data_IF_859715964595
#
_entry.id   IF_859715964595
#
_cell.length_a   1.000
_cell.length_b   1.000
_cell.length_c   1.000
_cell.angle_alpha   90.00
_cell.angle_beta   90.00
_cell.angle_gamma   90.00
#
_symmetry.space_group_name_H-M   'P 1'
#
loop_
_entity.id
_entity.type
_entity.pdbx_description
1 polymer ?
#
# COMPACT_ATOMS: atom_id res chain seq x y z
N UNK A 1 45.38 12.73 -17.95
CA UNK A 1 46.06 13.61 -17.47
C UNK A 1 45.15 14.24 -16.18
N UNK A 2 45.07 13.97 -15.19
CA UNK A 2 46.17 14.33 -13.66
C UNK A 2 45.40 13.37 -12.73
N UNK A 3 45.92 12.31 -12.16
CA UNK A 3 45.37 12.35 -10.16
C UNK A 3 46.22 13.48 -9.83
N UNK A 4 46.36 13.68 -8.28
CA UNK A 4 45.92 12.87 -7.37
C UNK A 4 45.80 13.55 -6.24
N UNK A 5 44.72 13.33 -4.65
CA UNK A 5 45.69 12.97 -3.67
C UNK A 5 44.97 12.44 -2.15
N UNK A 6 45.45 11.36 -1.73
CA UNK A 6 45.25 11.14 -0.42
C UNK A 6 45.60 12.27 0.38
N UNK A 7 44.20 12.11 1.90
CA UNK A 7 45.22 12.23 2.90
C UNK A 7 44.53 11.75 4.15
N UNK A 8 45.32 10.49 4.77
CA UNK A 8 45.22 9.82 5.58
C UNK A 8 45.29 10.79 7.06
N UNK A 9 44.77 10.93 8.76
CA UNK A 9 45.19 11.22 9.69
C UNK A 9 45.13 10.14 10.23
N UNK A 10 46.02 9.33 11.26
CA UNK A 10 45.80 8.78 12.07
C UNK A 10 45.68 9.06 13.74
N UNK A 11 45.67 9.10 14.52
CA UNK A 11 45.77 9.61 15.89
C UNK A 11 45.71 8.64 16.36
N UNK A 12 46.74 7.54 17.12
CA UNK A 12 47.38 6.33 18.11
C UNK A 12 47.23 7.45 19.34
N UNK A 13 46.99 6.99 20.54
CA UNK A 13 47.02 7.64 21.93
C UNK A 13 47.03 6.84 22.68
N UNK A 14 47.92 5.65 22.82
CA UNK A 14 48.72 4.89 24.14
C UNK A 14 48.57 5.41 24.88
N UNK A 15 48.07 5.46 26.78
CA UNK A 15 48.57 5.64 28.18
C UNK A 15 47.97 4.71 28.84
N UNK A 16 49.31 3.99 29.35
CA UNK A 16 49.32 2.68 30.08
C UNK A 16 49.27 3.49 31.90
N UNK A 17 48.86 2.58 32.57
CA UNK A 17 49.29 2.12 33.31
C UNK A 17 49.42 2.74 35.26
N UNK A 18 48.45 2.54 35.94
CA UNK A 18 49.18 2.49 37.61
C UNK A 18 48.23 1.28 38.57
N UNK A 19 49.13 0.12 38.94
CA UNK A 19 48.72 -0.33 39.56
C UNK A 19 48.66 0.35 41.31
N UNK A 20 47.90 0.43 42.60
CA UNK A 20 48.45 0.06 43.82
C UNK A 20 47.61 -0.30 45.11
N UNK A 21 47.46 -1.48 45.18
CA UNK A 21 47.91 -1.75 46.25
C UNK A 21 46.74 -1.65 47.26
N UNK A 22 46.55 -2.98 47.79
CA UNK A 22 45.48 -3.51 49.19
C UNK A 22 45.56 -2.39 50.49
N UNK A 23 44.68 -2.44 50.99
CA UNK A 23 43.73 -2.04 52.12
C UNK A 23 42.89 -2.70 53.02
N UNK A 24 43.34 -4.12 53.79
CA UNK A 24 42.38 -4.56 54.40
C UNK A 24 41.86 -3.81 55.52
N UNK A 25 40.41 -3.67 56.10
CA UNK A 25 40.11 -3.09 57.14
C UNK A 25 38.40 -3.74 57.26
N UNK A 26 37.72 -3.46 59.09
CA UNK A 26 36.98 -5.05 59.27
C UNK A 26 35.60 -4.71 59.01
N UNK A 27 34.36 -5.50 58.95
CA UNK A 27 33.27 -5.78 59.14
C UNK A 27 32.91 -4.56 59.98
N UNK A 28 31.61 -3.70 59.47
CA UNK A 28 31.05 -3.31 61.00
C UNK A 28 29.40 -3.39 59.72
N UNK A 29 28.73 -4.56 60.83
CA UNK A 29 27.37 -4.43 60.62
C UNK A 29 26.32 -3.63 60.36
N UNK A 30 26.35 -2.89 59.72
CA UNK A 30 25.25 -1.51 59.92
C UNK A 30 24.09 -2.18 59.36
N UNK A 31 22.99 -2.17 59.67
CA UNK A 31 21.58 -2.56 59.62
C UNK A 31 20.58 -1.31 58.33
N UNK A 32 20.77 -0.97 57.99
CA UNK A 32 19.97 0.34 57.27
C UNK A 32 18.76 -0.75 57.17
N UNK A 33 17.77 0.23 57.61
CA UNK A 33 16.41 -0.46 57.80
C UNK A 33 16.06 0.69 56.28
N UNK A 34 15.42 -0.02 55.36
CA UNK A 34 15.10 0.09 54.08
C UNK A 34 13.81 0.70 54.35
N UNK A 35 13.43 1.99 53.99
CA UNK A 35 11.94 2.29 54.22
C UNK A 35 11.27 1.70 52.68
N UNK A 36 10.25 1.49 52.23
CA UNK A 36 9.89 1.01 51.31
C UNK A 36 9.64 2.37 50.26
N UNK A 37 10.17 1.67 48.96
CA UNK A 37 10.07 2.85 47.80
C UNK A 37 8.90 3.13 47.83
N UNK A 38 8.38 4.42 47.21
CA UNK A 38 7.17 4.57 46.77
C UNK A 38 6.81 4.03 45.40
N UNK A 39 5.78 3.40 45.42
CA UNK A 39 4.97 2.39 43.94
C UNK A 39 5.04 3.78 43.23
N UNK A 40 6.37 3.25 41.80
CA UNK A 40 5.68 3.98 40.08
C UNK A 40 4.25 3.94 40.15
N UNK A 41 3.90 4.42 39.43
CA UNK A 41 2.63 4.03 38.47
C UNK A 41 2.94 3.15 37.65
N UNK A 42 2.30 2.04 37.41
CA UNK A 42 2.45 1.38 35.92
C UNK A 42 1.57 1.86 35.05
N UNK A 43 2.40 2.51 34.32
CA UNK A 43 2.07 3.16 33.06
C UNK A 43 1.03 1.87 32.40
N UNK A 44 0.15 2.12 32.15
CA UNK A 44 -0.73 0.19 31.30
C UNK A 44 -0.49 0.54 29.60
N UNK A 45 -0.10 -0.13 29.42
CA UNK A 45 -0.15 -0.56 28.04
C UNK A 45 -0.80 0.10 27.21
N UNK A 46 -1.01 1.73 26.51
CA UNK A 46 -2.14 1.89 25.66
C UNK A 46 -2.15 1.42 24.67
N UNK A 47 -3.16 0.68 24.20
CA UNK A 47 -3.16 0.07 23.01
C UNK A 47 -2.48 0.83 21.41
N UNK A 48 -1.77 0.27 20.92
CA UNK A 48 -1.06 0.96 19.88
C UNK A 48 -2.33 0.81 18.83
N UNK A 49 -2.70 1.98 18.40
CA UNK A 49 -3.67 2.02 17.25
C UNK A 49 -3.59 1.13 16.42
N UNK A 50 -4.53 0.28 15.76
CA UNK A 50 -4.41 -1.21 15.14
C UNK A 50 -3.92 -1.10 13.74
N UNK A 51 -2.76 -0.84 13.74
CA UNK A 51 -2.72 -1.04 12.01
C UNK A 51 -3.31 -2.07 10.85
N UNK A 52 -3.98 -1.63 10.63
CA UNK A 52 -4.65 -2.78 9.43
C UNK A 52 -3.60 -3.79 8.83
N UNK A 53 -4.10 -5.10 9.83
CA UNK A 53 -3.39 -6.05 9.73
C UNK A 53 -2.98 -6.20 7.64
N UNK A 54 -1.88 -6.61 7.42
CA UNK A 54 -1.04 -6.91 6.32
C UNK A 54 -2.05 -8.06 5.68
N UNK A 55 -2.84 -7.35 4.48
CA UNK A 55 -3.75 -8.79 3.71
C UNK A 55 -3.00 -9.73 3.60
N UNK A 56 -3.64 -10.86 3.81
CA UNK A 56 -2.90 -12.05 3.98
C UNK A 56 -2.62 -12.74 2.44
N UNK A 57 -1.68 -13.61 2.23
CA UNK A 57 -1.41 -13.90 0.78
C UNK A 57 -2.45 -14.50 0.22
N UNK A 58 -3.29 -15.22 1.01
CA UNK A 58 -4.82 -15.49 0.07
C UNK A 58 -5.68 -14.46 -0.48
N UNK A 59 -5.97 -13.94 0.40
CA UNK A 59 -6.81 -12.31 0.28
C UNK A 59 -6.13 -11.74 -1.18
N UNK A 60 -4.56 -11.18 -1.23
CA UNK A 60 -3.89 -10.60 -1.92
C UNK A 60 -4.17 -11.35 -3.53
N UNK A 61 -3.73 -12.70 -3.50
CA UNK A 61 -4.12 -13.46 -4.42
C UNK A 61 -5.25 -13.30 -4.94
N UNK A 62 -6.23 -13.15 -4.19
CA UNK A 62 -8.41 -13.24 -5.22
C UNK A 62 -8.24 -12.12 -5.26
N UNK A 63 -7.76 -10.71 -4.55
CA UNK A 63 -7.71 -9.54 -5.32
C UNK A 63 -7.10 -8.96 -6.64
N UNK A 64 -5.90 -9.92 -6.69
CA UNK A 64 -5.29 -9.39 -7.81
C UNK A 64 -5.84 -10.40 -9.23
N UNK A 65 -6.51 -11.28 -9.04
CA UNK A 65 -7.27 -12.09 -9.74
C UNK A 65 -8.66 -11.31 -9.86
N UNK A 66 -9.02 -10.50 -9.38
CA UNK A 66 -10.44 -9.50 -9.22
C UNK A 66 -9.96 -9.04 -10.22
N UNK A 67 -8.26 -7.83 -9.68
CA UNK A 67 -8.23 -6.77 -10.71
C UNK A 67 -7.81 -6.99 -12.07
N UNK A 68 -7.55 -8.29 -12.46
CA UNK A 68 -7.24 -8.75 -13.83
C UNK A 68 -8.93 -9.07 -14.62
N UNK A 69 -9.68 -9.48 -14.05
CA UNK A 69 -10.97 -9.68 -14.71
C UNK A 69 -11.90 -8.65 -14.75
N UNK A 70 -11.48 -7.47 -13.86
CA UNK A 70 -11.78 -6.29 -14.09
C UNK A 70 -12.33 -5.39 -15.75
N UNK A 71 -10.89 -5.65 -15.51
CA UNK A 71 -10.00 -5.15 -17.31
C UNK A 71 -11.22 -5.62 -18.32
N UNK A 72 -11.46 -7.60 -18.18
CA UNK A 72 -12.01 -7.53 -19.19
C UNK A 72 -13.97 -7.27 -19.01
N UNK A 73 -13.71 -7.25 -17.80
CA UNK A 73 -15.77 -6.95 -17.73
C UNK A 73 -15.73 -5.10 -17.52
N UNK A 74 -14.99 -4.30 -17.98
CA UNK A 74 -14.68 -2.88 -18.37
C UNK A 74 -14.54 -2.37 -19.73
N UNK A 75 -15.15 -1.83 -20.33
CA UNK A 75 -14.91 -1.29 -21.76
C UNK A 75 -14.78 0.14 -21.84
N UNK A 76 -13.31 0.70 -22.53
CA UNK A 76 -12.99 2.03 -22.29
C UNK A 76 -12.84 2.35 -23.37
N UNK A 77 -13.29 3.89 -23.91
CA UNK A 77 -13.50 4.54 -24.77
C UNK A 77 -11.93 4.33 -25.52
N UNK A 78 -12.54 4.33 -27.07
CA UNK A 78 -11.11 4.15 -27.89
C UNK A 78 -9.47 5.00 -27.75
N UNK A 79 -10.41 6.40 -27.44
CA UNK A 79 -9.60 7.44 -27.03
C UNK A 79 -8.71 6.78 -25.75
N UNK A 80 -8.91 5.96 -24.65
CA UNK A 80 -7.70 5.23 -23.65
C UNK A 80 -6.72 4.44 -24.08
N UNK A 81 -6.83 4.24 -25.22
CA UNK A 81 -5.67 3.82 -25.83
C UNK A 81 -4.87 4.33 -26.91
N UNK A 82 -3.72 4.20 -26.94
CA UNK A 82 -2.58 4.66 -27.73
C UNK A 82 -2.87 3.71 -29.46
N UNK A 83 -1.69 3.76 -29.98
CA UNK A 83 -1.72 2.85 -31.19
C UNK A 83 -2.15 1.64 -31.10
N UNK A 84 -2.46 0.75 -32.23
CA UNK A 84 -2.73 -0.47 -32.40
C UNK A 84 -2.03 -1.61 -31.49
N UNK A 85 -2.12 -1.88 -30.36
CA UNK A 85 -1.18 -2.72 -30.05
C UNK A 85 -0.72 -2.34 -28.37
N UNK A 86 -0.91 -0.92 -28.40
CA UNK A 86 -0.53 0.05 -26.96
C UNK A 86 -1.00 -1.14 -25.96
N UNK A 87 0.31 -0.96 -24.97
CA UNK A 87 -0.11 -2.03 -24.05
C UNK A 87 -1.08 -1.37 -22.86
N UNK A 88 -2.50 -2.55 -22.23
CA UNK A 88 -3.01 -2.37 -20.88
C UNK A 88 -2.22 -1.67 -19.97
N UNK A 89 -2.47 -0.55 -19.56
CA UNK A 89 -1.42 -0.22 -18.40
C UNK A 89 -2.40 -0.30 -16.75
N UNK A 90 -1.77 -0.87 -15.64
CA UNK A 90 -2.40 -1.19 -14.21
C UNK A 90 -1.50 -0.27 -13.59
N UNK A 91 -1.81 0.44 -12.85
CA UNK A 91 -1.25 1.20 -11.58
C UNK A 91 -1.36 0.56 -10.57
N UNK A 92 -0.48 -0.04 -9.50
CA UNK A 92 -0.72 0.01 -8.03
C UNK A 92 0.01 1.02 -7.64
N UNK A 93 -0.77 1.20 -6.14
CA UNK A 93 -0.11 2.20 -5.25
C UNK A 93 -0.47 1.48 -3.96
N UNK A 94 0.44 1.70 -2.99
CA UNK A 94 0.00 1.61 -1.59
C UNK A 94 0.58 -0.33 -1.26
N UNK A 95 1.17 -1.00 -2.03
CA UNK A 95 1.25 -2.11 -2.06
C UNK A 95 2.54 -3.13 -2.82
N UNK A 96 3.70 -3.10 -2.75
CA UNK A 96 4.83 -3.47 -3.39
C UNK A 96 3.95 -5.10 -3.56
N UNK A 97 3.70 -5.52 -2.77
CA UNK A 97 3.30 -7.01 -2.46
C UNK A 97 2.06 -7.10 -3.27
N UNK A 98 0.99 -6.52 -3.53
CA UNK A 98 0.12 -6.84 -4.33
C UNK A 98 0.68 -6.78 -6.17
N UNK A 99 1.36 -5.25 -6.40
CA UNK A 99 1.96 -5.05 -6.97
C UNK A 99 2.52 -6.28 -8.12
N UNK A 100 3.71 -7.12 -7.03
CA UNK A 100 4.72 -8.22 -7.41
C UNK A 100 3.26 -9.43 -7.54
N UNK A 101 2.36 -9.93 -6.88
CA UNK A 101 1.29 -10.67 -6.94
C UNK A 101 0.58 -10.41 -8.07
N UNK A 102 -0.06 -9.33 -8.80
CA UNK A 102 -0.71 -8.50 -9.89
C UNK A 102 0.42 -9.18 -11.50
N UNK A 103 1.46 -8.50 -11.30
CA UNK A 103 2.52 -8.93 -12.05
C UNK A 103 2.72 -10.20 -12.67
N UNK A 104 2.52 -10.92 -11.43
CA UNK A 104 2.56 -13.12 -11.76
C UNK A 104 1.56 -12.87 -12.42
N UNK A 105 0.01 -12.21 -11.87
CA UNK A 105 -1.07 -12.71 -12.25
C UNK A 105 -1.26 -12.48 -13.68
N UNK A 106 -0.47 -11.39 -14.49
CA UNK A 106 -1.16 -11.05 -15.91
C UNK A 106 0.01 -11.43 -16.78
N UNK A 107 1.00 -12.14 -15.59
CA UNK A 107 2.44 -12.69 -16.72
C UNK A 107 1.82 -13.37 -18.18
N UNK A 108 2.30 -13.18 -19.43
CA UNK A 108 2.24 -13.50 -20.81
C UNK A 108 0.41 -13.19 -21.02
N UNK A 109 -0.34 -12.92 -20.15
CA UNK A 109 -1.91 -12.34 -21.08
C UNK A 109 -1.81 -11.38 -21.22
N UNK A 110 -2.99 -11.34 -22.24
CA UNK A 110 -3.41 -10.01 -22.67
C UNK A 110 -4.95 -9.82 -22.98
N UNK A 111 -5.34 -8.97 -22.96
CA UNK A 111 -6.49 -7.89 -22.98
C UNK A 111 -6.98 -7.54 -24.58
N UNK A 112 -7.60 -8.40 -24.92
CA UNK A 112 -8.34 -7.99 -26.64
C UNK A 112 -6.79 -7.99 -27.36
N UNK A 113 -5.87 -8.73 -27.28
CA UNK A 113 -4.69 -9.00 -28.44
C UNK A 113 -3.59 -7.84 -27.79
N UNK A 114 -3.58 -6.80 -26.70
CA UNK A 114 -2.80 -5.77 -25.91
C UNK A 114 -1.71 -6.48 -24.56
N UNK A 115 -0.81 -6.24 -24.83
CA UNK A 115 -0.05 -7.15 -23.42
C UNK A 115 -0.70 -6.28 -22.93
N UNK A 116 -0.36 -6.75 -21.07
CA UNK A 116 -0.65 -6.36 -19.73
C UNK A 116 0.35 -5.69 -19.46
N UNK A 117 1.02 -4.40 -18.61
CA UNK A 117 1.90 -4.32 -17.68
C UNK A 117 1.51 -3.47 -16.71
N UNK A 118 2.02 -3.95 -15.67
CA UNK A 118 1.69 -3.37 -14.16
C UNK A 118 2.88 -2.22 -13.75
N UNK A 119 2.65 -1.02 -13.08
CA UNK A 119 3.93 -0.23 -12.76
C UNK A 119 3.37 0.05 -11.41
N UNK A 120 4.45 0.13 -10.56
CA UNK A 120 4.27 1.40 -9.62
C UNK A 120 3.60 2.76 -9.38
N UNK A 121 2.76 3.17 -8.60
CA UNK A 121 2.50 4.26 -8.68
C UNK A 121 2.21 5.09 -7.22
N UNK A 122 3.32 5.55 -7.14
CA UNK A 122 3.90 6.46 -5.45
C UNK A 122 3.22 7.76 -5.30
N UNK A 123 3.04 8.15 -4.51
CA UNK A 123 1.25 9.80 -4.36
C UNK A 123 2.76 10.90 -4.79
N UNK A 124 2.51 11.95 -5.50
CA UNK A 124 2.84 13.01 -6.16
C UNK A 124 3.46 13.03 -7.78
N UNK A 125 3.43 11.09 -7.94
CA UNK A 125 3.69 10.87 -9.45
C UNK A 125 3.09 11.39 -10.47
N UNK A 126 3.33 11.67 -11.77
CA UNK A 126 2.71 11.30 -13.01
C UNK A 126 2.87 10.59 -13.96
N UNK A 127 1.97 8.97 -13.63
CA UNK A 127 1.57 8.07 -14.02
C UNK A 127 1.50 8.20 -15.62
N UNK A 128 0.99 9.25 -15.99
CA UNK A 128 0.48 9.41 -17.26
C UNK A 128 -1.12 8.58 -17.54
N UNK A 129 -1.41 8.25 -18.40
CA UNK A 129 -2.69 7.46 -18.71
C UNK A 129 -2.31 5.83 -18.03
N UNK A 130 -3.61 5.76 -17.17
CA UNK A 130 -3.57 4.19 -16.73
C UNK A 130 -4.93 3.62 -16.84
N UNK A 131 -5.48 2.66 -17.47
CA UNK A 131 -6.33 1.43 -17.47
C UNK A 131 -7.29 1.24 -16.57
N UNK A 132 -5.93 1.03 -15.27
CA UNK A 132 -6.92 0.74 -14.24
C UNK A 132 -5.75 0.99 -13.15
N UNK A 133 -6.35 1.64 -11.94
CA UNK A 133 -5.80 1.93 -10.51
C UNK A 133 -6.12 1.61 -9.59
N UNK A 134 -5.70 0.31 -8.80
CA UNK A 134 -5.53 -0.25 -7.70
C UNK A 134 -5.22 0.67 -6.55
N UNK A 135 -5.59 1.16 -5.53
CA UNK A 135 -4.64 1.87 -4.40
C UNK A 135 -5.22 1.51 -3.01
N UNK A 136 -4.21 1.00 -2.68
CA UNK A 136 -3.92 -0.15 -1.32
C UNK A 136 -4.02 0.70 -0.18
N UNK A 137 -5.17 0.49 0.94
CA UNK A 137 -5.19 1.28 1.90
C UNK A 137 -6.06 1.60 2.34
N UNK A 138 -6.58 1.58 3.76
CA UNK A 138 -7.76 2.32 5.03
C UNK A 138 -7.87 4.01 4.51
N UNK A 139 -6.77 4.65 4.27
CA UNK A 139 -6.76 5.88 4.27
C UNK A 139 -7.55 6.40 3.09
N UNK A 140 -8.41 6.91 3.10
CA UNK A 140 -9.53 7.06 1.91
C UNK A 140 -9.09 8.47 1.17
N UNK A 141 -8.44 9.19 2.73
CA UNK A 141 -8.02 10.83 1.78
C UNK A 141 -6.71 10.94 0.97
N UNK A 142 -5.83 9.93 1.15
CA UNK A 142 -5.04 9.56 0.51
C UNK A 142 -5.22 9.13 -1.13
N UNK A 143 -6.15 7.65 -0.82
CA UNK A 143 -6.92 7.23 -1.60
C UNK A 143 -7.69 8.32 -2.69
N UNK A 144 -8.12 9.49 -2.59
CA UNK A 144 -9.21 10.33 -3.54
C UNK A 144 -7.80 11.26 -3.69
N UNK A 145 -6.71 11.56 -3.69
CA UNK A 145 -5.50 12.30 -4.09
C UNK A 145 -5.50 11.66 -5.16
N UNK A 146 -4.86 10.50 -5.09
CA UNK A 146 -4.39 9.39 -5.84
C UNK A 146 -5.44 9.43 -7.11
N UNK A 147 -6.45 9.09 -6.77
CA UNK A 147 -7.32 9.03 -7.82
C UNK A 147 -7.75 10.40 -9.05
N UNK A 148 -7.35 11.20 -7.89
CA UNK A 148 -7.62 12.65 -8.86
C UNK A 148 -6.00 13.47 -9.61
N UNK A 149 -5.25 12.63 -9.19
CA UNK A 149 -3.89 12.67 -9.65
C UNK A 149 -3.83 12.36 -11.54
N UNK A 150 -4.54 11.40 -11.87
CA UNK A 150 -4.50 10.38 -13.06
C UNK A 150 -5.88 10.73 -13.62
N UNK A 151 -5.75 11.69 -15.17
CA UNK A 151 -5.99 11.92 -16.24
C UNK A 151 -6.68 10.91 -16.77
N UNK A 152 -7.50 11.05 -17.61
CA UNK A 152 -8.95 10.11 -18.59
C UNK A 152 -9.38 9.26 -18.32
N UNK A 153 -10.17 8.71 -19.18
CA UNK A 153 -10.73 7.04 -18.98
C UNK A 153 -9.75 6.40 -18.69
N UNK A 154 -10.68 6.03 -16.89
CA UNK A 154 -10.01 4.94 -15.87
C UNK A 154 -10.65 4.16 -14.94
N UNK A 155 -10.29 3.21 -14.70
CA UNK A 155 -10.95 1.96 -13.87
C UNK A 155 -10.77 2.22 -12.48
N UNK A 156 -11.18 3.45 -11.24
CA UNK A 156 -10.43 3.57 -10.35
C UNK A 156 -10.84 2.53 -9.17
N UNK A 157 -9.90 1.95 -8.48
CA UNK A 157 -10.06 0.83 -7.79
C UNK A 157 -9.85 0.92 -6.35
N UNK A 158 -10.12 0.78 -5.15
CA UNK A 158 -10.14 0.98 -3.77
C UNK A 158 -10.27 0.22 -2.87
N UNK A 159 -9.86 0.03 -1.47
CA UNK A 159 -10.27 -0.83 -0.36
C UNK A 159 -10.69 -0.41 0.81
N UNK A 160 -10.20 1.09 0.60
CA UNK A 160 -11.08 1.79 2.13
C UNK A 160 -12.35 2.08 2.09
N UNK A 161 -12.80 2.34 3.54
CA UNK A 161 -14.10 2.29 3.98
C UNK A 161 -14.60 3.71 3.48
N UNK A 162 -15.66 3.42 2.71
CA UNK A 162 -16.10 4.65 1.53
C UNK A 162 -15.68 4.99 0.40
N UNK A 163 -14.76 3.94 0.05
CA UNK A 163 -13.99 4.22 -1.42
C UNK A 163 -14.76 4.77 -2.27
N UNK A 164 -16.31 4.05 -2.63
CA UNK A 164 -17.01 4.68 -3.86
C UNK A 164 -17.59 6.40 -3.62
N UNK A 165 -17.30 6.63 -2.47
CA UNK A 165 -17.72 8.15 -1.63
C UNK A 165 -17.06 8.96 -2.75
N UNK A 166 -15.21 8.49 -2.29
CA UNK A 166 -14.38 9.49 -2.77
C UNK A 166 -13.90 9.03 -4.41
N UNK A 167 -14.79 8.16 -5.08
CA UNK A 167 -15.16 8.68 -6.72
C UNK A 167 -14.07 7.31 -7.42
N UNK A 168 -14.32 6.07 -6.13
CA UNK A 168 -13.72 4.80 -6.29
C UNK A 168 -15.21 4.12 -7.94
N UNK A 169 -14.43 3.76 -8.44
CA UNK A 169 -15.73 2.73 -9.59
C UNK A 169 -16.12 1.53 -8.82
N UNK A 170 -14.83 0.70 -8.35
CA UNK A 170 -15.26 -0.74 -7.47
C UNK A 170 -14.23 -0.34 -6.18
N UNK A 171 -15.06 -0.76 -4.95
CA UNK A 171 -14.52 -0.59 -3.97
C UNK A 171 -14.21 -2.24 -2.79
N UNK A 172 -13.00 -2.80 -2.79
CA UNK A 172 -12.40 -4.30 -2.39
C UNK A 172 -13.18 -3.92 -0.58
N UNK A 173 -13.84 -4.85 -0.15
CA UNK A 173 -14.51 -4.92 1.29
C UNK A 173 -14.73 -6.75 0.93
N UNK A 174 -13.69 -7.09 2.93
CA UNK A 174 -14.47 -8.18 3.10
C UNK A 174 -15.16 -8.21 4.20
N UNK A 175 -15.78 -9.15 3.58
CA UNK A 175 -17.34 -9.82 4.20
C UNK A 175 -17.14 -11.25 4.30
N UNK A 176 -17.42 -11.79 5.49
CA UNK A 176 -17.18 -13.51 6.53
C UNK A 176 -16.58 -13.98 5.85
N UNK A 177 -14.86 -13.41 5.57
CA UNK A 177 -13.94 -13.72 5.54
C UNK A 177 -13.69 -13.46 3.68
N UNK A 178 -14.52 -13.66 3.19
CA UNK A 178 -14.12 -13.19 1.70
C UNK A 178 -14.09 -12.44 1.44
N UNK A 179 -13.18 -12.36 0.50
CA UNK A 179 -12.87 -10.39 -0.44
C UNK A 179 -14.55 -10.70 -1.34
N UNK A 180 -14.93 -9.38 -1.08
CA UNK A 180 -16.17 -8.89 -2.12
C UNK A 180 -15.80 -7.75 -2.57
N UNK A 181 -16.73 -7.56 -3.51
CA UNK A 181 -16.45 -5.98 -4.05
C UNK A 181 -18.05 -5.10 -4.08
N UNK A 182 -18.52 -3.51 -4.01
CA UNK A 182 -19.20 -2.60 -4.18
C UNK A 182 -18.75 -2.07 -5.38
N UNK A 183 -19.72 -1.72 -6.28
CA UNK A 183 -19.70 -0.57 -7.55
C UNK A 183 -20.26 0.30 -7.34
N UNK A 184 -19.79 1.60 -8.21
CA UNK A 184 -20.27 2.71 -7.96
C UNK A 184 -20.16 2.95 -9.75
N UNK A 185 -21.89 3.02 -9.88
CA UNK A 185 -21.99 3.57 -11.51
C UNK A 185 -21.82 5.07 -12.01
N UNK A 186 -22.12 5.57 -10.96
CA UNK A 186 -21.95 7.37 -11.29
C UNK A 186 -20.48 7.48 -11.11
N UNK A 187 -19.40 6.38 -10.60
CA UNK A 187 -18.28 6.81 -10.33
C UNK A 187 -17.91 6.12 -12.02
N UNK A 188 -17.88 5.15 -12.82
CA UNK A 188 -18.38 4.78 -14.17
C UNK A 188 -18.39 5.42 -14.40
N UNK A 189 -19.52 6.15 -14.85
CA UNK A 189 -19.99 7.35 -15.62
C UNK A 189 -18.54 8.68 -16.00
N UNK A 190 -18.41 8.81 -14.37
CA UNK A 190 -17.53 9.80 -14.50
C UNK A 190 -16.07 9.56 -15.07
N UNK A 191 -15.60 8.36 -15.01
CA UNK A 191 -14.42 8.26 -15.19
C UNK A 191 -14.58 7.69 -16.76
N UNK A 192 -15.60 8.01 -17.53
CA UNK A 192 -15.90 7.17 -18.88
C UNK A 192 -15.68 5.88 -19.12
N UNK A 193 -16.27 4.94 -18.64
CA UNK A 193 -15.98 3.43 -18.55
C UNK A 193 -17.43 2.68 -18.08
N UNK A 194 -17.36 1.89 -19.24
CA UNK A 194 -18.45 1.14 -19.01
C UNK A 194 -18.48 -0.30 -18.47
N UNK A 195 -19.05 -0.67 -17.63
CA UNK A 195 -19.32 -2.09 -16.95
C UNK A 195 -20.15 -3.13 -17.05
N UNK A 196 -19.64 -4.19 -17.76
CA UNK A 196 -20.31 -5.18 -18.42
C UNK A 196 -21.65 -5.75 -17.06
N UNK A 197 -22.69 -6.10 -17.60
CA UNK A 197 -23.96 -6.62 -16.61
C UNK A 197 -23.46 -7.72 -15.75
N UNK A 198 -22.65 -8.52 -16.62
CA UNK A 198 -21.87 -9.81 -15.73
C UNK A 198 -20.82 -8.96 -14.45
N UNK A 199 -20.48 -8.21 -14.87
CA UNK A 199 -19.85 -7.85 -13.23
C UNK A 199 -20.84 -7.18 -12.29
N UNK A 200 -21.52 -6.53 -12.77
CA UNK A 200 -22.45 -6.42 -11.59
C UNK A 200 -23.25 -7.14 -11.27
N UNK A 201 -23.40 -8.64 -11.77
CA UNK A 201 -24.27 -9.32 -11.30
C UNK A 201 -23.54 -10.16 -9.89
N UNK A 202 -22.46 -10.22 -9.95
CA UNK A 202 -21.69 -10.41 -9.08
C UNK A 202 -20.90 -9.66 -8.04
N UNK A 203 -21.16 -8.74 -8.27
CA UNK A 203 -20.74 -7.43 -7.14
C UNK A 203 -21.70 -7.52 -6.11
N UNK A 204 -21.69 -7.27 -4.91
CA UNK A 204 -21.94 -7.64 -3.42
C UNK A 204 -22.68 -6.38 -3.47
N UNK A 205 -22.70 -4.92 -3.67
CA UNK A 205 -23.42 -4.00 -3.80
C UNK A 205 -23.48 -2.95 -5.09
N UNK A 206 -24.51 -2.30 -5.59
CA UNK A 206 -24.19 -1.82 -7.11
C UNK A 206 -24.99 -0.35 -6.29
N UNK A 207 -24.18 0.54 -6.01
CA UNK A 207 -24.84 1.91 -6.03
C UNK A 207 -24.93 2.30 -7.58
N UNK A 208 -26.34 2.88 -7.59
CA UNK A 208 -26.94 3.54 -8.37
C UNK A 208 -26.80 5.08 -8.10
N UNK A 209 -26.83 6.26 -8.63
CA UNK A 209 -26.87 7.72 -8.33
C UNK A 209 -28.23 8.17 -8.26
N UNK A 210 -29.09 8.72 -7.31
CA UNK A 210 -29.95 9.32 -7.21
C UNK A 210 -30.37 10.45 -8.44
N UNK A 211 -30.86 9.80 -10.01
CA UNK A 211 -31.25 11.21 -10.65
C UNK A 211 -32.15 12.12 -10.39
#
# INVERSE_FOLDING_TARGET
MTRPSLIACFCTGLRAGVLTAAGLAPAAAEVALQAPAPAQPQAHPQPAPAAAAPATSTERRVKAAFLYKFLGYTEFPSTAFGDAGSPVLIGVAGSDDMLAELARTVMGRTLNGRPITVKLVREGDNPGPLHLLFVAGSECARVARMLRAVPGAMLPVSECDGGLQIGSVINFRMVDDHVRFDVSLDAAEKNNVRLSSRLLNVANHVQKGNL
#
